data_IF_062806831886
#
_entry.id   IF_062806831886
#
_cell.length_a   1.000
_cell.length_b   1.000
_cell.length_c   1.000
_cell.angle_alpha   90.00
_cell.angle_beta   90.00
_cell.angle_gamma   90.00
#
_symmetry.space_group_name_H-M   'P 1'
#
loop_
_entity.id
_entity.type
_entity.pdbx_description
1 polymer ?
#
# COMPACT_ATOMS: atom_id res chain seq x y z
N UNK A 1 -4.81 8.40 23.03
CA UNK A 1 -3.70 8.39 24.63
C UNK A 1 -2.75 8.14 23.92
N UNK A 2 -1.73 9.17 24.44
CA UNK A 2 -0.48 8.78 23.98
C UNK A 2 0.65 7.89 25.13
N UNK A 3 1.09 6.64 24.25
CA UNK A 3 1.46 5.52 24.66
C UNK A 3 2.52 6.11 25.19
N UNK A 4 3.10 6.37 26.35
CA UNK A 4 4.30 6.36 26.79
C UNK A 4 4.79 5.04 27.20
N UNK A 5 6.02 5.02 26.46
CA UNK A 5 7.33 3.48 26.58
C UNK A 5 7.49 3.62 27.91
N UNK A 6 6.73 2.22 28.98
CA UNK A 6 7.61 1.94 29.85
C UNK A 6 9.12 1.63 29.69
N UNK A 7 10.16 2.15 30.24
CA UNK A 7 11.22 1.94 30.69
C UNK A 7 11.87 0.80 31.42
N UNK A 8 12.07 -0.53 30.63
CA UNK A 8 12.49 -1.80 30.55
C UNK A 8 13.64 -2.18 30.19
N UNK A 9 15.24 -1.74 31.07
CA UNK A 9 16.44 -2.05 30.91
C UNK A 9 16.54 -3.46 30.20
N UNK A 10 16.23 -4.23 29.63
CA UNK A 10 16.97 -5.39 29.44
C UNK A 10 18.01 -5.50 28.67
N UNK A 11 19.35 -6.01 29.10
CA UNK A 11 20.36 -6.06 28.62
C UNK A 11 20.16 -6.84 27.24
N UNK A 12 19.65 -6.14 26.60
CA UNK A 12 20.07 -6.37 24.61
C UNK A 12 21.67 -6.43 24.54
N UNK A 13 22.16 -8.04 24.06
CA UNK A 13 23.52 -8.10 23.59
C UNK A 13 23.30 -7.75 22.45
N UNK A 14 24.47 -7.33 21.76
CA UNK A 14 24.69 -6.68 19.91
C UNK A 14 25.02 -8.28 20.21
N UNK A 15 24.71 -8.62 18.47
CA UNK A 15 25.21 -9.90 18.20
C UNK A 15 26.33 -9.90 17.12
N UNK A 16 26.28 -8.46 16.49
CA UNK A 16 27.55 -8.10 15.87
C UNK A 16 26.65 -7.77 14.90
N UNK A 17 28.21 -7.42 13.61
CA UNK A 17 27.96 -6.95 12.28
C UNK A 17 27.33 -7.88 11.40
N UNK A 18 26.22 -8.20 10.74
CA UNK A 18 25.73 -8.36 10.03
C UNK A 18 26.03 -8.21 8.57
N UNK A 19 26.42 -8.88 7.16
CA UNK A 19 26.20 -8.27 6.31
C UNK A 19 25.37 -8.92 5.17
N UNK A 20 24.41 -8.24 4.75
CA UNK A 20 22.74 -8.60 3.82
C UNK A 20 22.89 -8.69 2.46
N UNK A 21 22.95 -9.92 2.19
CA UNK A 21 23.04 -10.11 0.25
C UNK A 21 21.62 -9.32 -0.46
N UNK A 22 20.31 -9.34 0.50
CA UNK A 22 19.49 -8.54 -0.39
C UNK A 22 18.80 -7.39 0.82
N UNK A 23 18.40 -6.30 0.89
CA UNK A 23 17.39 -5.50 1.54
C UNK A 23 16.05 -5.38 0.56
N UNK A 24 14.71 -5.56 1.13
CA UNK A 24 13.81 -5.17 0.88
C UNK A 24 13.64 -4.08 0.88
N UNK A 25 12.38 -3.57 0.07
CA UNK A 25 11.67 -2.50 -0.52
C UNK A 25 11.18 -1.65 0.91
N UNK A 26 10.26 -2.49 1.36
CA UNK A 26 9.48 -1.83 2.32
C UNK A 26 10.57 -1.47 3.67
N UNK A 27 12.38 -1.40 3.64
CA UNK A 27 12.90 -0.79 4.43
C UNK A 27 13.71 0.42 3.88
N UNK A 28 12.72 0.59 2.63
CA UNK A 28 13.19 2.17 1.65
C UNK A 28 13.84 3.41 2.88
N UNK A 29 12.65 3.68 3.38
CA UNK A 29 12.86 4.79 4.42
C UNK A 29 13.23 5.31 5.17
N UNK A 30 14.45 3.90 5.32
CA UNK A 30 15.28 4.28 6.23
C UNK A 30 16.81 4.42 5.26
N UNK A 31 16.79 4.08 4.38
CA UNK A 31 18.04 3.90 3.35
C UNK A 31 19.25 3.22 3.93
N UNK A 32 18.60 1.77 4.04
CA UNK A 32 20.09 0.95 5.01
C UNK A 32 20.87 0.44 4.01
N UNK A 33 22.20 0.23 4.46
CA UNK A 33 23.58 -0.17 3.91
C UNK A 33 23.43 -1.78 4.05
N UNK A 34 23.90 -2.75 3.33
CA UNK A 34 24.24 -4.15 3.55
C UNK A 34 24.85 -4.33 4.88
N UNK A 35 25.50 -3.59 5.44
CA UNK A 35 26.34 -4.04 6.56
C UNK A 35 25.56 -3.42 7.78
N UNK A 36 24.67 -3.91 8.66
CA UNK A 36 24.17 -3.80 10.00
C UNK A 36 24.65 -4.51 10.98
N UNK A 37 24.23 -3.58 12.03
CA UNK A 37 24.17 -4.16 13.56
C UNK A 37 23.11 -4.61 14.05
N UNK A 38 23.21 -5.63 14.42
CA UNK A 38 21.94 -6.67 14.98
C UNK A 38 22.00 -7.06 16.70
N UNK A 39 20.62 -7.01 17.39
CA UNK A 39 20.53 -7.62 18.95
C UNK A 39 20.03 -8.51 18.60
N UNK A 40 19.92 -9.59 19.23
CA UNK A 40 19.49 -11.21 19.56
C UNK A 40 17.91 -11.15 19.68
N UNK A 41 17.10 -10.04 20.39
CA UNK A 41 16.18 -10.62 20.48
C UNK A 41 15.07 -9.15 20.94
N UNK A 42 13.84 -9.56 20.68
CA UNK A 42 13.00 -8.22 21.66
C UNK A 42 11.67 -9.11 21.91
N UNK A 43 11.26 -8.86 23.33
CA UNK A 43 10.03 -8.94 23.90
C UNK A 43 8.75 -8.31 23.62
N UNK A 44 8.78 -7.21 22.92
CA UNK A 44 8.00 -6.57 22.32
C UNK A 44 8.36 -5.78 20.97
N UNK A 45 8.00 -6.82 19.98
CA UNK A 45 8.50 -6.32 18.39
C UNK A 45 7.12 -6.15 17.85
N UNK A 46 7.87 -4.60 17.54
CA UNK A 46 6.47 -3.98 16.63
C UNK A 46 6.34 -3.86 15.06
N UNK A 47 5.02 -3.55 14.70
CA UNK A 47 5.36 -4.07 13.23
C UNK A 47 6.51 -2.28 12.55
N UNK A 48 6.90 -2.25 11.64
CA UNK A 48 7.97 -1.66 11.00
C UNK A 48 9.53 -1.85 11.51
N UNK A 49 9.75 -2.66 12.54
CA UNK A 49 11.15 -3.02 12.97
C UNK A 49 11.74 -3.65 12.42
N UNK A 50 12.65 -3.67 11.94
CA UNK A 50 13.71 -3.67 11.31
C UNK A 50 14.24 -5.17 11.15
N UNK A 51 14.34 -6.85 10.64
CA UNK A 51 14.25 -8.03 11.06
C UNK A 51 15.60 -8.30 10.10
N UNK A 52 16.52 -8.79 10.54
CA UNK A 52 17.26 -9.69 9.70
C UNK A 52 16.83 -11.23 9.60
N UNK A 53 17.05 -12.10 8.37
CA UNK A 53 16.57 -13.36 8.58
C UNK A 53 17.82 -14.11 7.14
N UNK A 54 17.71 -15.35 7.57
CA UNK A 54 18.36 -16.19 6.75
C UNK A 54 16.97 -17.21 5.94
N UNK A 55 17.40 -17.03 5.14
CA UNK A 55 16.17 -18.08 3.94
C UNK A 55 16.37 -19.19 4.20
N UNK A 56 15.47 -20.54 4.64
CA UNK A 56 15.39 -21.71 4.42
C UNK A 56 14.90 -22.30 3.50
N UNK A 57 13.95 -22.02 2.81
CA UNK A 57 13.48 -22.65 2.37
C UNK A 57 13.18 -21.62 0.93
N UNK A 58 13.11 -22.38 -0.54
CA UNK A 58 12.37 -21.46 -1.67
C UNK A 58 10.43 -21.90 -1.66
N UNK A 59 10.08 -20.85 -2.51
CA UNK A 59 8.78 -21.04 -2.70
C UNK A 59 8.32 -20.56 -4.67
N UNK A 60 7.57 -21.52 -4.70
CA UNK A 60 6.62 -20.86 -6.13
C UNK A 60 6.14 -19.94 -6.35
N UNK A 61 5.43 -19.20 -5.22
CA UNK A 61 4.79 -18.36 -5.02
C UNK A 61 5.83 -17.14 -4.08
N UNK A 62 5.75 -15.75 -4.61
CA UNK A 62 6.93 -14.84 -4.21
C UNK A 62 8.10 -15.05 -3.90
N UNK A 63 8.75 -15.77 -4.73
CA UNK A 63 10.57 -16.15 -4.61
C UNK A 63 11.18 -15.01 -5.29
N UNK A 64 10.98 -13.85 -5.46
CA UNK A 64 11.73 -12.75 -5.33
C UNK A 64 11.48 -11.78 -4.92
N UNK A 65 12.58 -11.31 -3.75
CA UNK A 65 12.16 -9.79 -3.09
C UNK A 65 12.71 -8.63 -3.62
N UNK A 66 11.58 -7.77 -3.49
CA UNK A 66 11.86 -6.32 -4.17
C UNK A 66 13.03 -5.66 -3.63
N UNK A 67 14.14 -5.20 -4.25
CA UNK A 67 15.32 -4.47 -3.58
C UNK A 67 14.69 -3.10 -3.59
N UNK A 68 15.11 -2.33 -2.43
CA UNK A 68 14.90 -0.78 -2.47
C UNK A 68 14.93 0.17 -3.95
N UNK A 69 15.79 -0.60 -5.08
CA UNK A 69 15.73 0.03 -6.13
C UNK A 69 14.65 -0.38 -6.78
N UNK A 70 13.74 -0.91 -6.27
CA UNK A 70 11.99 -1.67 -7.42
C UNK A 70 12.31 -2.77 -7.73
N UNK A 71 14.09 -3.24 -8.43
CA UNK A 71 14.64 -4.45 -8.90
C UNK A 71 14.17 -5.91 -8.20
N UNK A 72 13.51 -6.24 -9.00
CA UNK A 72 13.10 -7.70 -8.56
C UNK A 72 14.59 -8.88 -8.18
N UNK A 73 14.56 -9.55 -7.33
CA UNK A 73 16.09 -10.23 -6.86
C UNK A 73 15.61 -11.76 -7.15
N UNK A 74 15.96 -12.61 -7.51
CA UNK A 74 15.68 -14.03 -6.98
C UNK A 74 16.20 -14.24 -5.64
N UNK A 75 14.92 -14.83 -4.41
CA UNK A 75 15.61 -15.36 -3.46
C UNK A 75 16.11 -16.95 -3.06
N UNK A 76 17.03 -17.17 -2.47
CA UNK A 76 17.69 -18.51 -2.77
C UNK A 76 18.05 -18.76 -1.28
N UNK A 77 17.70 -20.63 -1.10
CA UNK A 77 17.95 -20.37 0.98
C UNK A 77 19.25 -20.40 0.88
N UNK A 78 19.64 -19.55 1.63
CA UNK A 78 20.52 -19.25 3.05
C UNK A 78 21.02 -17.93 2.44
N UNK A 79 20.30 -17.11 1.51
CA UNK A 79 20.30 -15.75 1.46
C UNK A 79 20.04 -15.06 2.46
N UNK A 80 20.87 -14.06 2.92
CA UNK A 80 20.62 -13.14 3.95
C UNK A 80 19.66 -12.05 3.79
N UNK A 81 18.54 -11.51 3.83
CA UNK A 81 17.59 -10.55 3.88
C UNK A 81 17.24 -9.79 4.97
N UNK A 82 17.17 -8.28 4.56
CA UNK A 82 16.69 -7.68 5.69
C UNK A 82 15.05 -7.17 5.07
N UNK A 83 14.15 -7.43 6.01
CA UNK A 83 13.05 -6.80 5.72
C UNK A 83 12.53 -6.18 7.33
N UNK A 84 11.40 -5.98 7.16
CA UNK A 84 10.62 -5.95 8.11
C UNK A 84 9.45 -6.22 8.94
N UNK A 85 9.27 -6.25 10.11
CA UNK A 85 8.53 -7.01 11.05
C UNK A 85 6.62 -6.31 10.24
N UNK A 86 5.83 -7.07 10.10
CA UNK A 86 4.30 -6.57 9.43
C UNK A 86 3.68 -7.38 9.55
N UNK A 87 1.96 -7.16 9.37
CA UNK A 87 1.05 -7.87 9.20
C UNK A 87 0.32 -8.00 7.58
N UNK A 88 -0.19 -9.22 6.94
CA UNK A 88 -0.95 -8.85 6.11
C UNK A 88 -2.22 -9.92 6.65
N UNK A 89 -3.61 -9.59 5.66
CA UNK A 89 -4.45 -9.83 5.71
C UNK A 89 -5.39 -10.24 4.38
N UNK A 90 -4.36 -10.91 3.25
CA UNK A 90 -4.67 -11.07 2.05
C UNK A 90 -6.04 -12.03 1.86
N UNK A 91 -7.08 -11.97 0.81
CA UNK A 91 -7.78 -12.57 0.50
C UNK A 91 -7.22 -13.56 -0.36
N UNK A 92 -6.75 -13.44 -1.60
CA UNK A 92 -5.82 -13.98 -2.56
C UNK A 92 -4.15 -13.96 -2.44
N UNK A 93 -3.85 -14.07 -1.05
CA UNK A 93 -2.64 -13.70 -0.80
C UNK A 93 -2.44 -14.55 0.25
N UNK A 94 -1.35 -14.15 1.08
CA UNK A 94 -0.84 -14.84 2.36
C UNK A 94 -1.36 -14.10 3.44
N UNK A 95 -1.70 -14.69 5.23
CA UNK A 95 -2.12 -14.09 6.30
C UNK A 95 -1.22 -14.30 7.06
N UNK A 96 -0.90 -13.21 8.29
CA UNK A 96 0.31 -13.33 8.96
C UNK A 96 0.17 -12.10 9.90
N UNK A 97 0.97 -12.35 11.07
CA UNK A 97 1.17 -11.27 11.92
C UNK A 97 2.33 -10.94 12.02
N UNK A 98 2.60 -10.01 13.09
CA UNK A 98 3.53 -9.76 13.98
C UNK A 98 3.97 -10.70 14.77
N UNK A 99 5.25 -11.47 15.40
CA UNK A 99 4.45 -11.93 16.46
C UNK A 99 5.04 -11.35 17.92
N UNK A 100 4.56 -12.06 18.86
CA UNK A 100 4.80 -11.74 20.39
C UNK A 100 5.86 -11.23 20.70
N UNK A 101 7.01 -12.19 20.66
CA UNK A 101 8.44 -11.61 20.38
C UNK A 101 8.97 -12.52 19.40
N UNK A 102 10.14 -12.07 19.37
CA UNK A 102 11.25 -12.19 18.59
C UNK A 102 12.92 -12.46 19.26
N UNK A 103 13.41 -13.59 18.86
CA UNK A 103 14.68 -13.77 19.09
C UNK A 103 15.50 -14.44 17.85
N UNK A 104 16.90 -14.44 17.64
CA UNK A 104 17.98 -14.84 17.05
C UNK A 104 17.64 -16.66 16.92
N UNK A 105 17.39 -17.20 15.96
CA UNK A 105 17.13 -18.97 15.65
C UNK A 105 15.39 -18.88 15.39
N UNK A 106 14.27 -18.20 15.86
CA UNK A 106 13.35 -18.33 15.57
C UNK A 106 12.95 -18.29 13.82
N UNK A 107 11.54 -18.83 13.74
CA UNK A 107 11.32 -19.47 12.53
C UNK A 107 9.66 -18.38 11.81
N UNK A 108 9.76 -17.58 11.14
CA UNK A 108 9.17 -16.56 10.62
C UNK A 108 9.08 -16.88 9.04
N UNK A 109 8.21 -16.01 7.89
CA UNK A 109 8.06 -16.20 6.88
C UNK A 109 7.94 -14.84 6.44
N UNK A 110 8.07 -14.99 5.07
CA UNK A 110 8.10 -14.00 3.93
C UNK A 110 6.92 -13.81 3.34
N UNK A 111 6.03 -12.48 3.99
CA UNK A 111 4.37 -12.36 3.67
C UNK A 111 4.46 -11.92 2.59
N UNK A 112 5.42 -10.95 2.07
CA UNK A 112 5.19 -10.38 0.86
C UNK A 112 6.65 -9.82 0.04
N UNK A 113 6.35 -9.80 -0.86
CA UNK A 113 7.33 -9.55 -1.93
C UNK A 113 8.57 -7.80 -1.56
N UNK A 114 8.17 -6.96 -0.99
CA UNK A 114 8.85 -6.35 -0.31
C UNK A 114 9.54 -6.14 0.40
N UNK A 115 9.11 -7.39 1.31
CA UNK A 115 10.16 -7.37 2.40
C UNK A 115 9.72 -7.52 3.76
N UNK A 116 8.20 -7.86 3.44
CA UNK A 116 7.15 -7.91 4.97
C UNK A 116 7.22 -9.39 5.79
N UNK A 117 8.38 -9.46 6.64
CA UNK A 117 8.16 -10.28 7.45
C UNK A 117 7.12 -10.90 8.37
N UNK A 118 6.33 -12.16 8.93
CA UNK A 118 5.90 -12.43 10.19
C UNK A 118 5.79 -14.01 10.53
N UNK A 119 4.59 -13.84 11.26
CA UNK A 119 4.24 -15.28 10.98
C UNK A 119 2.63 -16.08 10.40
N UNK A 120 3.35 -16.63 9.02
CA UNK A 120 2.70 -16.97 8.60
C UNK A 120 1.64 -17.83 8.97
N UNK A 121 -0.10 -17.59 9.21
CA UNK A 121 -1.09 -18.12 9.90
C UNK A 121 -2.29 -18.60 8.71
N UNK A 122 -1.77 -18.86 7.96
CA UNK A 122 -2.26 -19.33 6.40
C UNK A 122 -2.26 -18.71 5.09
N UNK A 123 -2.73 -19.19 3.91
CA UNK A 123 -2.47 -18.71 2.49
C UNK A 123 -4.12 -18.94 1.75
N UNK A 124 -4.56 -18.42 0.95
CA UNK A 124 -5.13 -18.65 -0.39
C UNK A 124 -4.66 -19.97 -0.84
N UNK A 125 -5.26 -21.11 -0.99
CA UNK A 125 -5.38 -22.71 -1.98
C UNK A 125 -4.58 -22.36 -3.05
N UNK A 126 -4.20 -21.22 -3.67
CA UNK A 126 -3.89 -21.63 -5.31
C UNK A 126 -2.52 -21.50 -4.96
N UNK A 127 -1.64 -20.86 -3.91
CA UNK A 127 -0.31 -20.54 -3.83
C UNK A 127 0.26 -21.54 -3.11
N UNK A 128 1.55 -21.63 -3.05
CA UNK A 128 2.75 -22.70 -2.00
C UNK A 128 3.12 -21.68 -0.93
N UNK A 129 3.50 -22.71 0.06
CA UNK A 129 3.65 -22.25 1.16
C UNK A 129 4.67 -20.81 0.91
N UNK A 130 4.66 -20.06 2.08
CA UNK A 130 5.71 -19.14 2.49
C UNK A 130 6.42 -19.20 2.66
N UNK A 131 7.90 -18.54 1.90
CA UNK A 131 9.46 -18.83 2.29
C UNK A 131 9.28 -18.96 3.64
N UNK A 132 9.57 -19.83 4.22
CA UNK A 132 10.27 -20.13 5.44
C UNK A 132 11.84 -18.69 5.83
N UNK A 133 11.76 -18.37 6.96
CA UNK A 133 13.11 -17.43 7.14
C UNK A 133 13.54 -18.07 9.14
N UNK A 134 14.83 -18.14 8.95
CA UNK A 134 15.34 -18.17 10.34
C UNK A 134 15.36 -16.51 10.39
N UNK A 135 15.45 -15.91 11.77
CA UNK A 135 15.59 -14.81 12.07
C UNK A 135 17.10 -14.86 12.76
N UNK A 136 18.09 -14.01 12.11
CA UNK A 136 19.36 -13.61 12.77
C UNK A 136 19.40 -13.25 14.13
N UNK A 137 18.48 -11.69 13.67
CA UNK A 137 18.42 -10.37 14.86
C UNK A 137 17.64 -9.10 14.26
N UNK A 138 17.67 -8.42 14.95
CA UNK A 138 17.06 -7.06 14.60
C UNK A 138 17.79 -6.16 14.64
N UNK A 139 17.68 -5.38 13.12
CA UNK A 139 18.56 -4.28 13.14
C UNK A 139 18.10 -3.39 14.13
N UNK A 140 19.66 -2.55 14.66
CA UNK A 140 19.79 -1.47 15.78
C UNK A 140 20.55 -0.71 15.02
N UNK A 141 20.75 0.80 16.09
CA UNK A 141 21.35 1.86 15.58
C UNK A 141 22.68 2.24 16.58
N UNK A 142 23.65 2.96 16.88
CA UNK A 142 24.86 2.85 17.81
C UNK A 142 24.32 2.81 19.21
N UNK A 143 23.03 2.94 19.59
CA UNK A 143 22.66 3.39 21.25
C UNK A 143 22.03 1.78 21.41
N UNK A 144 21.62 0.70 20.36
CA UNK A 144 21.17 -0.84 20.70
C UNK A 144 20.08 -0.71 20.22
N UNK A 145 18.96 0.75 19.75
CA UNK A 145 17.73 0.50 19.53
C UNK A 145 17.62 -0.23 18.12
N UNK A 146 16.37 -0.95 18.40
CA UNK A 146 15.98 -1.46 16.84
C UNK A 146 15.47 -0.55 15.76
N UNK A 147 15.92 -0.69 15.04
CA UNK A 147 15.48 0.37 14.03
C UNK A 147 14.29 0.29 13.05
N UNK A 148 13.02 1.36 13.18
CA UNK A 148 11.95 1.12 13.01
C UNK A 148 11.33 2.30 11.33
N UNK A 149 10.91 1.39 10.56
CA UNK A 149 10.58 2.94 9.60
C UNK A 149 9.56 3.93 9.81
N UNK A 150 9.00 3.63 11.13
CA UNK A 150 8.18 4.93 11.78
C UNK A 150 9.04 5.79 12.24
N UNK A 151 10.50 5.69 12.63
CA UNK A 151 11.72 6.36 12.99
C UNK A 151 11.88 7.84 12.37
N UNK A 152 11.75 7.74 10.32
CA UNK A 152 11.95 8.98 9.65
C UNK A 152 10.46 9.10 8.85
N UNK A 153 9.46 8.26 9.34
CA UNK A 153 8.12 8.81 9.17
C UNK A 153 7.44 10.20 8.59
N UNK A 154 6.81 10.41 7.61
CA UNK A 154 5.44 11.65 8.15
C UNK A 154 4.99 11.22 9.30
N UNK A 155 4.56 12.49 9.62
CA UNK A 155 3.53 12.73 11.13
C UNK A 155 2.18 12.57 10.22
N UNK A 156 1.14 12.03 10.81
CA UNK A 156 -0.44 12.08 10.55
C UNK A 156 -0.71 13.13 10.66
N UNK A 157 -1.89 13.46 10.00
CA UNK A 157 -2.16 15.12 10.30
C UNK A 157 -3.88 15.04 9.91
N UNK A 158 -4.22 15.65 11.04
CA UNK A 158 -5.75 15.91 11.51
C UNK A 158 -6.90 17.30 10.54
N UNK A 159 -6.17 17.69 9.36
CA UNK A 159 -6.15 18.71 8.88
C UNK A 159 -5.89 18.49 7.38
N UNK A 160 -6.37 18.76 6.03
CA UNK A 160 -6.42 18.05 4.83
C UNK A 160 -5.63 19.40 4.28
N UNK A 161 -5.86 20.55 4.62
CA UNK A 161 -5.40 21.99 4.11
C UNK A 161 -6.03 22.12 2.62
N UNK A 162 -5.30 22.97 1.77
CA UNK A 162 -5.39 23.48 0.45
C UNK A 162 -4.94 22.69 0.04
N UNK A 163 -5.73 21.54 -1.23
CA UNK A 163 -5.12 20.84 -1.79
C UNK A 163 -5.62 20.40 -3.02
N UNK A 164 -5.10 20.13 -4.72
CA UNK A 164 -5.17 19.82 -5.39
C UNK A 164 -6.86 18.84 -5.83
N UNK A 165 -7.34 19.07 -6.18
CA UNK A 165 -8.68 17.93 -6.92
C UNK A 165 -8.20 16.27 -6.48
N UNK A 166 -8.69 15.34 -5.80
CA UNK A 166 -7.93 14.04 -6.01
C UNK A 166 -9.56 13.09 -6.71
N UNK A 167 -8.51 12.18 -7.16
CA UNK A 167 -9.52 11.41 -8.01
C UNK A 167 -9.00 9.67 -7.11
N UNK A 168 -9.77 9.15 -6.32
CA UNK A 168 -9.67 7.79 -5.54
C UNK A 168 -9.81 6.49 -6.28
N UNK A 169 -9.51 5.31 -6.58
CA UNK A 169 -9.26 4.52 -6.75
C UNK A 169 -9.57 3.78 -6.17
N UNK A 170 -10.64 3.11 -5.59
CA UNK A 170 -10.84 1.53 -4.82
C UNK A 170 -11.67 0.46 -5.65
N UNK A 171 -11.83 -0.80 -4.92
CA UNK A 171 -12.20 -1.61 -5.49
C UNK A 171 -12.59 -3.24 -4.80
N UNK A 172 -13.25 -3.96 -5.30
CA UNK A 172 -13.60 -5.06 -4.43
C UNK A 172 -12.96 -5.76 -3.89
N UNK A 173 -11.44 -5.78 -4.36
CA UNK A 173 -10.66 -6.76 -3.36
C UNK A 173 -9.08 -6.81 -4.51
N UNK A 174 -7.90 -7.38 -4.28
CA UNK A 174 -6.79 -7.36 -4.91
C UNK A 174 -6.84 -8.05 -6.20
N UNK A 175 -6.08 -7.35 -7.18
CA UNK A 175 -6.07 -7.72 -8.71
C UNK A 175 -7.43 -7.89 -9.26
N UNK A 176 -8.39 -6.53 -8.81
CA UNK A 176 -9.52 -6.29 -9.15
C UNK A 176 -9.24 -5.14 -10.54
N UNK A 177 -8.24 -4.45 -10.49
CA UNK A 177 -7.59 -3.63 -11.67
C UNK A 177 -7.47 -2.56 -10.92
N UNK A 178 -7.25 -2.24 -10.21
CA UNK A 178 -7.27 -0.61 -9.75
C UNK A 178 -5.76 0.12 -10.03
N UNK A 179 -4.87 -0.63 -10.07
CA UNK A 179 -3.55 -0.07 -10.21
C UNK A 179 -3.38 0.17 -11.76
N UNK A 180 -4.14 -0.99 -12.62
CA UNK A 180 -4.12 -0.46 -13.95
C UNK A 180 -5.17 1.34 -14.14
N UNK A 181 -6.19 0.94 -13.56
CA UNK A 181 -7.26 2.27 -13.73
C UNK A 181 -6.10 3.30 -13.08
N UNK A 182 -5.60 3.51 -12.11
CA UNK A 182 -5.25 4.67 -11.42
C UNK A 182 -4.01 4.96 -12.09
N UNK A 183 -3.16 4.11 -13.00
CA UNK A 183 -2.11 4.24 -14.31
C UNK A 183 -2.47 4.86 -15.09
N UNK A 184 -4.04 4.20 -15.76
CA UNK A 184 -3.95 5.06 -17.10
C UNK A 184 -4.32 6.54 -16.98
N UNK A 185 -5.16 6.63 -15.59
CA UNK A 185 -5.60 8.07 -15.44
C UNK A 185 -4.75 8.39 -15.36
N UNK A 186 -3.57 8.48 -14.44
CA UNK A 186 -2.07 9.18 -14.54
C UNK A 186 -1.85 9.46 -16.07
N UNK A 187 -1.24 8.27 -16.98
CA UNK A 187 -0.80 8.96 -17.95
C UNK A 187 -1.88 9.35 -18.82
N UNK A 188 -2.97 9.68 -19.01
CA UNK A 188 -3.59 10.34 -19.81
C UNK A 188 -3.91 11.76 -19.43
N UNK A 189 -3.94 11.74 -18.12
CA UNK A 189 -4.41 13.10 -17.42
C UNK A 189 -2.68 13.98 -17.58
N UNK A 190 -1.80 13.57 -17.47
CA UNK A 190 -0.16 14.43 -18.13
C UNK A 190 0.01 14.00 -19.77
N UNK A 191 -0.53 13.45 -20.45
CA UNK A 191 -1.06 13.51 -21.93
C UNK A 191 -1.68 14.59 -22.30
N UNK A 192 -2.21 15.38 -21.56
CA UNK A 192 -3.58 15.80 -21.47
C UNK A 192 -2.82 17.41 -20.95
N UNK A 193 -1.78 17.69 -20.25
CA UNK A 193 -0.80 18.80 -19.80
C UNK A 193 -1.06 18.57 -18.24
N UNK A 194 -1.98 17.91 -17.60
CA UNK A 194 -2.00 18.03 -16.37
C UNK A 194 -0.55 17.62 -15.37
N UNK A 195 -0.30 18.08 -14.39
CA UNK A 195 0.87 17.81 -13.32
C UNK A 195 0.06 17.12 -12.49
N UNK A 196 0.66 15.85 -12.81
CA UNK A 196 -0.11 14.77 -11.50
C UNK A 196 0.80 14.22 -10.56
N UNK A 197 0.48 14.18 -9.44
CA UNK A 197 0.96 13.33 -8.61
C UNK A 197 0.16 11.93 -8.00
N UNK A 198 0.78 10.91 -7.37
CA UNK A 198 -0.16 9.50 -7.25
C UNK A 198 -0.03 9.18 -5.75
N UNK A 199 -0.55 8.83 -5.13
CA UNK A 199 -0.54 8.17 -3.81
C UNK A 199 -0.42 6.29 -3.71
N UNK A 200 0.04 5.42 -3.15
CA UNK A 200 -0.62 4.21 -2.59
C UNK A 200 -0.88 3.97 -1.15
N UNK A 201 -2.22 4.89 -1.05
CA UNK A 201 -2.38 4.80 0.44
C UNK A 201 -3.04 3.70 1.60
N UNK A 202 -3.09 2.63 0.78
CA UNK A 202 -3.25 1.02 1.64
C UNK A 202 -2.90 0.21 1.25
N UNK A 203 -2.58 -1.28 1.81
CA UNK A 203 -1.86 -2.07 1.42
C UNK A 203 -0.84 -2.65 2.40
N UNK A 204 -0.32 -3.61 1.64
CA UNK A 204 1.08 -4.11 2.46
C UNK A 204 2.38 -3.43 1.50
N UNK A 205 3.65 -3.26 1.84
CA UNK A 205 4.68 -2.22 1.62
C UNK A 205 5.33 -3.11 0.63
N UNK A 206 5.68 -2.41 -0.76
CA UNK A 206 5.88 -2.20 -1.54
C UNK A 206 6.58 -0.96 -2.36
N UNK A 207 7.48 -1.03 -3.52
CA UNK A 207 7.60 0.28 -3.99
C UNK A 207 7.05 0.32 -5.43
N UNK A 208 6.81 -1.30 -5.87
CA UNK A 208 6.00 -1.40 -6.97
C UNK A 208 4.73 -0.87 -8.07
N UNK A 209 4.14 -0.18 -7.13
CA UNK A 209 2.82 0.68 -7.63
C UNK A 209 2.88 1.83 -7.48
N UNK A 210 4.02 2.37 -6.95
CA UNK A 210 4.42 3.98 -6.75
C UNK A 210 5.26 3.86 -8.05
N UNK A 211 6.17 3.06 -8.10
CA UNK A 211 7.29 3.16 -9.38
C UNK A 211 6.27 3.28 -10.52
N UNK A 212 5.42 2.22 -10.59
CA UNK A 212 4.44 2.14 -11.71
C UNK A 212 3.70 3.94 -12.27
N UNK A 213 3.10 4.44 -11.05
CA UNK A 213 2.79 5.30 -11.33
C UNK A 213 3.76 6.39 -11.74
N UNK A 214 4.50 6.90 -11.38
CA UNK A 214 6.19 7.60 -11.98
C UNK A 214 6.16 7.27 -13.34
N UNK A 215 6.21 5.98 -13.39
CA UNK A 215 6.51 5.42 -14.99
C UNK A 215 5.43 6.13 -16.01
N UNK A 216 4.09 6.06 -15.51
CA UNK A 216 2.93 6.44 -16.15
C UNK A 216 2.61 8.12 -16.29
N UNK A 217 3.92 8.33 -15.66
CA UNK A 217 4.11 10.04 -15.99
C UNK A 217 4.02 11.12 -13.97
N UNK A 218 3.26 10.25 -13.06
CA UNK A 218 3.23 11.21 -11.85
C UNK A 218 4.31 11.85 -11.61
N UNK A 219 4.32 13.30 -11.26
CA UNK A 219 5.71 14.01 -11.24
C UNK A 219 6.44 13.67 -9.51
N UNK A 220 5.10 13.20 -8.77
CA UNK A 220 5.35 13.06 -7.42
C UNK A 220 4.52 11.89 -6.62
N UNK A 221 5.53 10.79 -6.68
CA UNK A 221 4.48 10.09 -5.57
C UNK A 221 4.68 9.16 -4.42
N UNK A 222 3.68 9.29 -3.35
CA UNK A 222 3.97 8.84 -2.15
C UNK A 222 3.04 7.58 -1.84
N UNK A 223 3.55 6.78 -0.92
CA UNK A 223 2.20 5.69 -0.31
C UNK A 223 2.40 5.81 1.71
N UNK A 224 1.99 5.19 1.90
CA UNK A 224 1.45 4.55 3.55
C UNK A 224 2.62 4.48 4.13
N UNK A 225 4.09 3.64 3.57
CA UNK A 225 5.09 3.08 3.78
C UNK A 225 6.56 4.68 3.86
N UNK A 226 6.11 5.26 3.73
CA UNK A 226 6.36 7.12 3.67
C UNK A 226 6.01 7.52 4.88
N UNK A 227 4.97 6.92 5.64
CA UNK A 227 4.21 7.06 6.88
C UNK A 227 4.66 6.06 7.76
N UNK A 228 5.63 5.11 7.59
CA UNK A 228 5.87 4.39 8.98
C UNK A 228 5.20 3.03 9.14
N UNK A 229 4.76 2.99 8.36
CA UNK A 229 3.25 1.62 8.22
C UNK A 229 3.88 0.49 7.28
N UNK A 230 4.35 -0.74 7.42
CA UNK A 230 4.85 -1.83 6.71
C UNK A 230 3.19 -2.30 6.25
N UNK A 231 2.03 -2.10 6.72
CA UNK A 231 1.09 -2.68 6.00
C UNK A 231 0.03 -2.05 6.48
N UNK A 232 -1.46 -1.83 5.89
CA UNK A 232 -2.70 -1.02 6.63
C UNK A 232 -3.09 -1.64 7.39
N UNK A 233 -2.70 -3.11 7.37
CA UNK A 233 -4.20 -4.44 8.21
C UNK A 233 -3.60 -3.53 9.51
N UNK A 234 -5.54 -3.22 10.01
CA UNK A 234 -5.59 -3.05 11.47
C UNK A 234 -4.95 -1.87 11.59
N UNK A 235 -4.55 -0.75 11.42
CA UNK A 235 -3.98 0.59 11.27
C UNK A 235 -5.02 1.11 11.74
N UNK A 236 -6.13 0.90 11.64
CA UNK A 236 -7.35 2.02 12.36
C UNK A 236 -8.16 2.98 11.46
N UNK A 237 -7.74 4.31 11.79
CA UNK A 237 -7.85 5.51 10.82
C UNK A 237 -6.80 6.06 10.16
N UNK A 238 -7.25 5.66 8.33
CA UNK A 238 -6.22 5.85 7.78
C UNK A 238 -6.41 7.75 7.01
N UNK A 239 -7.25 8.10 8.00
CA UNK A 239 -7.59 9.38 7.34
C UNK A 239 -6.11 10.27 8.08
N UNK A 240 -5.58 10.74 9.09
CA UNK A 240 -4.71 11.30 9.08
C UNK A 240 -3.43 10.82 8.42
N UNK A 241 -3.19 9.91 7.91
CA UNK A 241 -2.36 9.46 6.85
C UNK A 241 -2.19 9.84 5.29
N UNK A 242 -3.73 9.64 5.36
CA UNK A 242 -4.07 10.55 3.62
C UNK A 242 -3.93 11.64 3.71
N UNK A 243 -4.11 12.69 4.59
CA UNK A 243 -3.93 14.08 4.72
C UNK A 243 -2.52 14.02 4.62
N UNK A 244 -1.76 13.63 5.55
CA UNK A 244 0.15 13.43 5.47
C UNK A 244 0.78 13.41 4.06
N UNK A 245 0.08 12.21 3.30
CA UNK A 245 0.62 11.98 1.98
C UNK A 245 0.12 13.18 0.60
N UNK A 246 -1.48 13.57 1.16
CA UNK A 246 -1.74 14.48 0.14
C UNK A 246 -0.71 15.83 0.57
N UNK A 247 -0.59 16.36 1.61
CA UNK A 247 0.42 17.41 2.10
C UNK A 247 1.54 17.71 1.14
N UNK A 248 2.46 16.24 1.61
CA UNK A 248 3.60 16.42 0.80
C UNK A 248 3.64 16.40 -0.80
N UNK A 249 2.31 15.52 -1.10
CA UNK A 249 2.60 15.35 -3.02
C UNK A 249 1.93 16.93 -3.27
N UNK A 250 1.09 17.80 -2.74
CA UNK A 250 0.90 19.13 -2.85
C UNK A 250 2.29 20.06 -2.81
N UNK A 251 3.40 19.84 -2.32
CA UNK A 251 4.30 20.62 -2.69
C UNK A 251 5.46 20.50 -4.13
N UNK A 252 4.49 18.90 -5.06
CA UNK A 252 4.64 19.63 -6.20
C UNK A 252 4.35 20.30 -6.93
N UNK A 253 3.19 21.16 -6.78
CA UNK A 253 2.04 21.93 -7.07
C UNK A 253 1.11 21.03 -8.11
N UNK A 254 0.76 20.03 -7.83
CA UNK A 254 -0.06 19.01 -8.90
C UNK A 254 -1.29 19.59 -9.15
N UNK A 255 -1.84 19.67 -10.64
CA UNK A 255 -3.47 19.43 -10.55
C UNK A 255 -3.98 18.69 -10.14
N UNK A 256 -3.72 17.69 -9.92
CA UNK A 256 -4.67 16.26 -10.15
C UNK A 256 -3.81 15.38 -8.99
N UNK A 257 -4.13 15.05 -8.10
CA UNK A 257 -3.91 13.91 -7.40
C UNK A 257 -4.39 12.70 -7.16
N UNK A 258 -4.59 11.35 -7.67
CA UNK A 258 -4.56 10.36 -8.05
C UNK A 258 -3.92 9.10 -6.60
N UNK A 259 -5.29 8.72 -6.07
CA UNK A 259 -4.77 7.92 -5.02
C UNK A 259 -5.32 6.58 -4.83
N UNK A 260 -4.57 5.49 -5.17
CA UNK A 260 -4.92 4.25 -5.05
C UNK A 260 -4.87 3.74 -3.60
N UNK A 261 -6.16 3.03 -3.10
CA UNK A 261 -6.96 2.56 -2.29
C UNK A 261 -6.42 0.78 -2.65
N UNK A 262 -5.69 0.39 -1.89
CA UNK A 262 -4.90 -1.01 -2.26
C UNK A 262 -5.72 -1.95 -1.38
N UNK A 263 -5.80 -3.21 -1.85
CA UNK A 263 -6.51 -4.69 -1.70
C UNK A 263 -8.66 -4.26 -1.62
N UNK A 264 -8.83 -4.58 -1.18
CA UNK A 264 -10.53 -4.23 -1.12
C UNK A 264 -10.56 -2.79 0.07
N UNK A 265 -12.25 -2.37 -0.48
CA UNK A 265 -12.83 -1.94 0.45
C UNK A 265 -13.46 -2.45 1.73
N UNK A 266 -13.34 -3.50 1.53
CA UNK A 266 -13.83 -4.59 2.63
C UNK A 266 -12.33 -5.34 3.06
N UNK A 267 -11.86 -6.19 4.08
CA UNK A 267 -10.76 -6.60 4.61
C UNK A 267 -9.93 -6.30 5.23
N UNK A 268 -10.21 -5.68 5.72
CA UNK A 268 -9.32 -5.42 6.94
C UNK A 268 -8.34 -4.55 7.09
N UNK A 269 -7.76 -3.78 6.15
CA UNK A 269 -6.87 -2.90 5.30
C UNK A 269 -7.22 -1.54 5.74
N UNK A 270 -8.51 -1.21 6.08
CA UNK A 270 -8.50 0.34 7.00
C UNK A 270 -8.79 1.61 5.80
N UNK A 271 -9.39 0.62 4.70
CA UNK A 271 -10.14 1.76 3.64
C UNK A 271 -10.94 2.76 3.86
N UNK A 272 -12.12 2.10 4.73
CA UNK A 272 -13.59 2.85 4.84
C UNK A 272 -13.21 3.66 5.37
N UNK A 273 -12.47 4.10 6.37
CA UNK A 273 -11.89 5.18 6.93
C UNK A 273 -11.99 6.59 5.83
N UNK A 274 -11.07 6.46 5.16
CA UNK A 274 -10.79 7.21 4.01
C UNK A 274 -12.23 7.43 3.43
N UNK A 275 -13.07 7.06 3.30
CA UNK A 275 -14.65 7.64 2.92
C UNK A 275 -15.53 8.30 4.45
N UNK A 276 -15.09 7.95 5.19
CA UNK A 276 -16.03 8.50 6.29
C UNK A 276 -15.72 9.93 6.77
N UNK A 277 -14.30 10.65 6.30
CA UNK A 277 -13.51 12.20 6.77
C UNK A 277 -14.23 12.94 5.79
N UNK A 278 -14.66 13.84 6.38
CA UNK A 278 -15.48 14.86 5.17
C UNK A 278 -14.87 15.86 4.47
N UNK A 279 -12.98 16.01 5.03
CA UNK A 279 -12.46 16.90 4.30
C UNK A 279 -11.97 16.25 3.05
N UNK A 280 -11.47 14.67 3.46
CA UNK A 280 -11.16 14.19 2.60
C UNK A 280 -12.62 13.61 0.75
N UNK A 281 -13.78 13.53 1.50
CA UNK A 281 -14.69 13.51 0.89
C UNK A 281 -14.77 14.99 0.03
N UNK A 282 -14.81 16.08 0.69
CA UNK A 282 -14.81 17.56 -0.31
C UNK A 282 -13.93 17.84 -1.04
N UNK A 283 -12.41 17.27 -0.76
CA UNK A 283 -11.28 17.16 -1.80
C UNK A 283 -11.71 16.13 -3.22
N UNK A 284 -12.12 14.77 -2.86
CA UNK A 284 -12.46 14.00 -3.58
C UNK A 284 -13.28 14.51 -5.31
N UNK A 285 -12.97 14.71 -6.42
CA UNK A 285 -13.88 15.43 -7.26
C UNK A 285 -14.14 13.95 -8.19
N UNK A 286 -13.36 13.02 -8.45
CA UNK A 286 -14.13 11.87 -9.13
C UNK A 286 -13.69 10.34 -7.97
N UNK A 287 -15.12 9.33 -7.57
CA UNK A 287 -14.59 7.80 -7.30
C UNK A 287 -14.12 6.89 -8.67
N UNK A 288 -13.33 6.14 -8.78
CA UNK A 288 -13.55 5.08 -9.53
C UNK A 288 -13.79 3.61 -8.53
N UNK A 289 -14.30 2.85 -8.77
CA UNK A 289 -14.56 1.35 -8.20
C UNK A 289 -14.29 0.49 -9.30
N UNK A 290 -13.06 -0.60 -8.91
CA UNK A 290 -12.73 -1.74 -9.56
C UNK A 290 -13.29 -2.66 -9.13
N UNK A 291 -14.10 -3.29 -10.28
CA UNK A 291 -14.68 -4.54 -9.75
C UNK A 291 -14.48 -5.66 -10.41
N UNK A 292 -14.57 -7.09 -9.73
CA UNK A 292 -14.30 -8.03 -10.69
C UNK A 292 -15.66 -9.06 -11.14
N UNK A 293 -16.76 -8.37 -10.69
CA UNK A 293 -17.80 -8.64 -11.36
C UNK A 293 -19.14 -8.05 -11.39
N UNK A 294 -20.34 -8.52 -11.95
CA UNK A 294 -21.37 -7.72 -11.50
C UNK A 294 -22.09 -7.27 -9.88
N UNK A 295 -21.87 -8.69 -9.41
CA UNK A 295 -22.49 -8.56 -7.93
C UNK A 295 -21.20 -7.65 -7.26
N UNK A 296 -19.88 -7.64 -7.37
CA UNK A 296 -19.00 -6.94 -6.68
C UNK A 296 -19.45 -5.22 -7.22
N UNK A 297 -19.46 -5.48 -8.04
CA UNK A 297 -19.99 -3.26 -8.32
C UNK A 297 -21.04 -3.04 -7.87
N UNK A 298 -22.61 -3.91 -8.06
CA UNK A 298 -23.59 -3.87 -7.33
C UNK A 298 -23.16 -4.14 -5.72
N UNK A 299 -22.36 -4.37 -5.27
CA UNK A 299 -22.37 -4.21 -3.36
C UNK A 299 -21.56 -3.12 -3.54
N UNK A 300 -20.39 -2.99 -4.28
CA UNK A 300 -20.04 -1.35 -4.01
C UNK A 300 -20.88 -0.46 -4.62
N UNK A 301 -21.68 -0.35 -5.59
CA UNK A 301 -22.60 0.77 -5.15
C UNK A 301 -23.18 0.83 -4.17
N UNK A 302 -24.31 -0.19 -3.46
CA UNK A 302 -24.62 -0.02 -2.43
C UNK A 302 -24.44 0.03 -0.97
N UNK A 303 -22.74 -0.33 -1.23
CA UNK A 303 -21.84 0.10 -0.02
C UNK A 303 -21.51 1.77 0.40
N UNK A 304 -21.55 2.38 -0.86
CA UNK A 304 -20.79 3.92 -1.22
C UNK A 304 -22.34 4.52 -0.86
N UNK A 305 -23.03 4.40 -1.40
CA UNK A 305 -24.79 4.68 -1.41
C UNK A 305 -24.98 5.01 0.03
N UNK A 306 -25.02 3.90 0.59
CA UNK A 306 -25.59 3.88 2.18
C UNK A 306 -24.31 4.98 3.04
N UNK A 307 -23.44 5.54 2.44
CA UNK A 307 -22.37 6.49 2.69
C UNK A 307 -22.66 7.61 2.67
N UNK A 308 -23.93 8.11 1.39
CA UNK A 308 -24.19 8.74 0.82
C UNK A 308 -23.31 9.28 -0.29
N UNK A 309 -22.22 8.46 -0.86
CA UNK A 309 -21.44 8.62 -2.01
C UNK A 309 -21.69 8.12 -3.62
N UNK A 310 -21.76 8.63 -4.05
CA UNK A 310 -21.54 8.39 -5.42
C UNK A 310 -20.44 8.06 -6.43
N UNK A 311 -20.27 6.37 -6.66
CA UNK A 311 -19.32 6.22 -7.49
C UNK A 311 -19.80 6.56 -8.89
N UNK A 312 -18.24 7.55 -9.47
CA UNK A 312 -18.58 7.95 -10.75
C UNK A 312 -18.14 6.81 -11.71
N UNK A 313 -17.35 6.23 -11.71
CA UNK A 313 -16.84 5.12 -13.04
C UNK A 313 -16.83 3.96 -12.24
N UNK A 314 -17.40 3.01 -12.83
CA UNK A 314 -16.94 1.55 -12.48
C UNK A 314 -15.97 1.07 -13.71
N UNK A 315 -14.71 0.22 -13.03
CA UNK A 315 -13.72 -0.16 -14.31
C UNK A 315 -13.65 -1.39 -13.58
N UNK A 316 -12.03 -1.88 -13.89
CA UNK A 316 -11.54 -3.27 -13.54
C UNK A 316 -12.20 -4.49 -14.65
N UNK A 317 -12.13 -5.74 -13.56
CA UNK A 317 -12.18 -6.76 -14.91
C UNK A 317 -13.60 -6.84 -14.76
N UNK A 318 -14.27 -6.32 -14.75
CA UNK A 318 -16.11 -6.74 -15.06
C UNK A 318 -16.07 -5.51 -15.87
N UNK A 319 -15.35 -5.10 -16.60
CA UNK A 319 -15.09 -4.22 -17.95
C UNK A 319 -14.54 -4.31 -19.03
N UNK A 320 -13.56 -6.14 -18.91
CA UNK A 320 -12.58 -6.41 -19.72
C UNK A 320 -13.74 -6.66 -21.11
N UNK A 321 -14.44 -6.69 -20.87
CA UNK A 321 -15.96 -6.70 -22.55
C UNK A 321 -16.55 -5.85 -22.62
N UNK A 322 -16.90 -5.17 -23.64
CA UNK A 322 -18.17 -4.21 -24.58
C UNK A 322 -19.50 -4.86 -23.53
N UNK A 323 -19.59 -6.25 -23.39
CA UNK A 323 -20.71 -6.41 -22.84
C UNK A 323 -20.65 -6.35 -21.41
N UNK A 324 -19.82 -6.38 -20.50
CA UNK A 324 -19.59 -5.86 -19.24
C UNK A 324 -19.91 -4.26 -19.02
N UNK A 325 -19.36 -3.17 -19.66
CA UNK A 325 -19.68 -1.92 -19.38
C UNK A 325 -21.26 -1.59 -20.13
N UNK A 326 -21.76 -2.43 -20.97
CA UNK A 326 -22.78 -2.05 -21.46
C UNK A 326 -24.24 -2.16 -20.26
N UNK A 327 -23.91 -3.23 -19.55
CA UNK A 327 -24.43 -3.86 -18.41
C UNK A 327 -24.64 -3.02 -17.36
N UNK A 328 -23.18 -2.81 -17.00
CA UNK A 328 -23.11 -1.53 -15.64
C UNK A 328 -24.18 -0.08 -16.01
N UNK A 329 -23.62 0.51 -17.65
CA UNK A 329 -24.13 1.36 -18.04
C UNK A 329 -25.92 1.30 -17.55
N UNK A 330 -26.57 0.05 -18.25
CA UNK A 330 -27.57 -0.09 -18.60
C UNK A 330 -28.58 -0.54 -17.41
N UNK A 331 -28.13 -1.48 -16.55
CA UNK A 331 -28.76 -1.86 -15.25
C UNK A 331 -28.31 -0.72 -13.96
N UNK A 332 -27.27 -0.31 -13.79
CA UNK A 332 -26.93 0.56 -12.60
C UNK A 332 -27.00 1.66 -12.68
N UNK A 333 -26.83 2.03 -14.12
CA UNK A 333 -27.06 3.68 -14.32
C UNK A 333 -25.57 4.77 -14.15
N UNK A 334 -24.33 3.39 -14.01
CA UNK A 334 -23.29 3.86 -13.51
C UNK A 334 -22.04 3.91 -14.75
N UNK A 335 -21.61 5.34 -15.19
CA UNK A 335 -20.37 5.26 -16.26
C UNK A 335 -19.35 4.12 -15.90
N UNK A 336 -18.82 3.62 -16.80
CA UNK A 336 -18.58 2.40 -17.03
C UNK A 336 -17.03 2.50 -18.18
N UNK A 337 -16.05 2.18 -17.47
CA UNK A 337 -14.82 2.50 -18.61
C UNK A 337 -13.86 1.18 -18.03
N UNK A 338 -12.94 0.72 -19.58
CA UNK A 338 -11.53 -0.09 -18.90
C UNK A 338 -10.77 0.53 -19.11
N UNK A 339 -9.11 0.26 -18.43
CA UNK A 339 -8.16 0.99 -18.90
C UNK A 339 -7.13 0.69 -19.89
N UNK A 340 -7.71 -0.67 -20.13
CA UNK A 340 -6.99 -1.80 -21.20
C UNK A 340 -7.74 -1.14 -22.89
N UNK A 341 -9.08 -0.85 -22.73
CA UNK A 341 -9.60 -0.90 -23.88
C UNK A 341 -10.02 0.26 -24.39
N UNK A 342 -10.21 1.15 -23.15
CA UNK A 342 -10.82 2.65 -23.40
C UNK A 342 -10.83 3.07 -22.88
N UNK A 343 -9.38 3.61 -22.24
CA UNK A 343 -9.07 4.63 -20.91
C UNK A 343 -9.26 6.22 -21.35
N UNK A 344 -9.67 6.58 -22.73
CA UNK A 344 -9.73 7.63 -23.34
C UNK A 344 -11.44 8.15 -22.36
N UNK A 345 -12.25 6.96 -22.52
CA UNK A 345 -13.37 6.90 -21.75
C UNK A 345 -13.39 7.42 -20.23
N UNK A 346 -12.28 6.33 -19.46
CA UNK A 346 -12.32 6.90 -17.89
C UNK A 346 -11.69 8.13 -17.66
N UNK A 347 -10.66 8.97 -18.48
CA UNK A 347 -10.28 9.86 -18.79
C UNK A 347 -11.14 11.21 -18.69
N UNK A 348 -12.38 11.18 -19.71
CA UNK A 348 -13.25 11.69 -19.89
C UNK A 348 -14.22 12.29 -19.07
N UNK A 349 -14.66 11.12 -18.34
CA UNK A 349 -15.39 11.05 -17.06
C UNK A 349 -14.69 11.44 -15.96
N UNK A 350 -13.25 11.62 -15.69
CA UNK A 350 -12.44 12.07 -14.26
C UNK A 350 -12.72 13.86 -15.24
N UNK A 351 -12.58 14.00 -16.04
CA UNK A 351 -12.04 15.74 -16.24
C UNK A 351 -13.48 16.12 -16.23
N UNK A 352 -14.78 15.45 -16.44
CA UNK A 352 -15.97 15.94 -16.07
C UNK A 352 -15.95 16.17 -14.88
N UNK A 353 -15.49 15.69 -13.81
CA UNK A 353 -15.59 15.67 -12.45
C UNK A 353 -14.96 16.73 -12.20
N UNK A 354 -13.67 16.82 -12.76
CA UNK A 354 -12.66 17.86 -12.52
C UNK A 354 -13.47 19.21 -12.63
N UNK A 355 -13.77 18.84 -13.88
CA UNK A 355 -14.42 20.65 -14.49
C UNK A 355 -15.54 21.23 -13.29
N UNK A 356 -16.52 20.28 -13.17
CA UNK A 356 -17.80 20.91 -12.25
C UNK A 356 -16.92 20.83 -10.95
N UNK A 357 -15.70 20.25 -10.07
CA UNK A 357 -15.82 20.72 -9.12
C UNK A 357 -14.97 22.02 -9.03
N UNK A 358 -14.47 22.08 -9.95
CA UNK A 358 -13.95 23.78 -10.77
C UNK A 358 -14.67 24.82 -10.31
N UNK A 359 -16.06 24.36 -11.00
CA UNK A 359 -16.78 25.59 -11.52
C UNK A 359 -17.81 25.83 -10.51
N UNK A 360 -17.86 24.45 -9.16
CA UNK A 360 -18.72 24.59 -7.79
C UNK A 360 -17.44 25.38 -6.62
N UNK A 361 -16.54 25.94 -6.90
CA UNK A 361 -15.30 26.54 -6.03
C UNK A 361 -15.31 27.84 -6.57
N UNK A 362 -15.88 28.29 -7.48
CA UNK A 362 -15.53 30.11 -7.72
C UNK A 362 -17.16 30.67 -7.93
#
# INVERSE_FOLDING_TARGET
MINTKPDHDIATTAVGVIEADKIGSATSPLGLQKTLAVIEASDSPLAGDVVVVRTLTDSATYNKLELTTGRLAKINPGDVLVGVLGRRSALKGFVGDVPESVASGDRLHLLNMGGVIGLCTGHHSSLSDAIQVEVIGLACDKDERVLNIADHALKPRTSLGRTAPLVLVAGTCMNSGKTFAATEIIKRATRDGLRVAAAKLSGVACLRDTLDMSDHGAVATASFLDCGLPSTVGAGDLAPVAKALIAQLNESAPDLIVIELGDGILGGYSVESVFDDEELRGATAALVFCASDYVGAWGGIELFKRRGISIDLIAGSVTDSQMGEDYIEREFGVAAGNARRNGERMISVVQEKLRKMSEARC
#
